data_IF_848336483674
#
_entry.id   IF_848336483674
#
_cell.length_a   1.000
_cell.length_b   1.000
_cell.length_c   1.000
_cell.angle_alpha   90.00
_cell.angle_beta   90.00
_cell.angle_gamma   90.00
#
_symmetry.space_group_name_H-M   'P 1'
#
loop_
_entity.id
_entity.type
_entity.pdbx_description
1 polymer ?
#
# COMPACT_ATOMS: atom_id res chain seq x y z
N UNK A 1 -18.51 4.11 -27.83
CA UNK A 1 -17.73 4.29 -26.86
C UNK A 1 -18.43 4.07 -25.61
N UNK A 2 -17.77 2.37 -25.03
CA UNK A 2 -18.56 2.36 -24.07
C UNK A 2 -17.17 1.52 -23.24
N UNK A 3 -16.97 2.59 -22.09
CA UNK A 3 -15.65 2.18 -21.30
C UNK A 3 -15.52 0.53 -21.05
N UNK A 4 -14.58 -0.05 -21.14
CA UNK A 4 -14.92 -1.30 -20.37
C UNK A 4 -14.32 -0.97 -18.82
N UNK A 5 -15.33 -1.33 -17.82
CA UNK A 5 -14.95 -0.84 -16.65
C UNK A 5 -14.78 -2.48 -16.24
N UNK A 6 -13.14 -2.97 -16.22
CA UNK A 6 -12.73 -4.02 -15.17
C UNK A 6 -12.94 -3.53 -13.83
N UNK A 7 -12.83 -4.48 -13.05
CA UNK A 7 -13.49 -4.02 -11.70
C UNK A 7 -11.82 -3.83 -10.88
N UNK A 8 -11.24 -2.69 -10.43
CA UNK A 8 -10.26 -2.96 -9.68
C UNK A 8 -10.65 -3.74 -8.37
N UNK A 9 -9.80 -4.36 -8.05
CA UNK A 9 -9.48 -5.50 -6.96
C UNK A 9 -10.01 -4.48 -5.39
N UNK A 10 -10.93 -4.93 -5.20
CA UNK A 10 -11.50 -3.83 -4.00
C UNK A 10 -10.54 -4.38 -3.09
N UNK A 11 -10.01 -3.89 -2.16
CA UNK A 11 -9.67 -4.22 -0.50
C UNK A 11 -11.21 -5.32 -0.11
N UNK A 12 -10.93 -6.11 0.49
CA UNK A 12 -11.43 -7.00 2.01
C UNK A 12 -11.57 -6.00 3.20
N UNK A 13 -12.78 -5.76 3.31
CA UNK A 13 -12.85 -5.33 4.75
C UNK A 13 -13.69 -6.07 5.90
N UNK A 14 -12.53 -6.35 6.79
CA UNK A 14 -12.86 -7.06 8.61
C UNK A 14 -13.31 -5.48 9.38
N UNK A 15 -14.72 -4.84 9.13
CA UNK A 15 -15.08 -3.92 10.08
C UNK A 15 -15.25 -3.97 11.22
N UNK A 16 -15.26 -5.12 12.08
CA UNK A 16 -15.21 -5.29 13.33
C UNK A 16 -14.15 -4.90 14.11
N UNK A 17 -12.28 -4.37 13.00
CA UNK A 17 -11.43 -4.36 13.13
C UNK A 17 -11.58 -2.42 13.33
N UNK A 18 -12.21 -2.05 12.92
CA UNK A 18 -12.68 -0.67 12.78
C UNK A 18 -12.83 0.10 14.12
N UNK A 19 -11.78 0.91 14.39
CA UNK A 19 -12.11 1.73 15.81
C UNK A 19 -13.36 2.29 16.06
N UNK A 20 -13.73 3.17 14.88
CA UNK A 20 -15.06 4.42 14.30
C UNK A 20 -16.02 3.03 14.26
N UNK A 21 -16.23 1.94 13.99
CA UNK A 21 -17.44 1.06 13.91
C UNK A 21 -17.69 0.77 15.40
N UNK A 22 -16.57 0.27 16.25
CA UNK A 22 -16.62 -0.31 17.37
C UNK A 22 -17.03 0.32 18.44
N UNK A 23 -16.21 1.69 18.28
CA UNK A 23 -16.49 2.93 19.07
C UNK A 23 -17.19 4.34 18.35
N UNK A 24 -18.42 5.12 18.77
CA UNK A 24 -18.96 6.07 18.92
C UNK A 24 -17.92 7.39 18.68
N UNK A 25 -17.07 7.17 20.08
CA UNK A 25 -16.38 8.02 20.42
C UNK A 25 -14.97 8.11 19.94
N UNK A 26 -14.10 7.26 18.85
CA UNK A 26 -13.09 7.24 18.26
C UNK A 26 -12.92 8.00 17.26
N UNK A 27 -11.93 8.71 16.81
CA UNK A 27 -11.90 9.79 15.88
C UNK A 27 -10.93 9.31 14.89
N UNK A 28 -10.58 8.07 14.52
CA UNK A 28 -9.39 7.59 13.48
C UNK A 28 -9.74 7.49 12.08
N UNK A 29 -9.14 8.78 11.77
CA UNK A 29 -9.30 9.19 9.96
C UNK A 29 -8.41 8.70 8.99
N UNK A 30 -7.19 8.18 9.23
CA UNK A 30 -6.08 7.70 8.13
C UNK A 30 -6.19 7.45 6.84
N UNK A 31 -7.39 6.11 6.99
CA UNK A 31 -7.83 5.79 5.76
C UNK A 31 -8.51 6.65 5.06
N UNK A 32 -9.48 7.05 5.83
CA UNK A 32 -10.23 8.18 5.02
C UNK A 32 -9.54 9.81 4.43
N UNK A 33 -8.26 10.11 5.42
CA UNK A 33 -7.66 11.49 4.69
C UNK A 33 -6.75 10.43 4.04
N UNK A 34 -6.18 9.34 3.80
CA UNK A 34 -5.27 8.52 3.01
C UNK A 34 -6.20 8.33 1.52
N UNK A 35 -7.24 8.67 1.51
CA UNK A 35 -8.07 7.69 0.13
C UNK A 35 -7.95 8.84 -0.79
N UNK A 36 -7.06 8.67 -2.08
CA UNK A 36 -7.21 9.70 -2.92
C UNK A 36 -8.62 10.05 -4.18
N UNK A 37 -9.11 9.02 -3.78
CA UNK A 37 -10.57 8.74 -4.77
C UNK A 37 -11.62 8.81 -3.76
N UNK A 38 -11.34 9.34 -2.68
CA UNK A 38 -12.58 9.72 -1.34
C UNK A 38 -13.65 8.31 -1.10
N UNK A 39 -13.24 7.12 -1.37
CA UNK A 39 -14.43 5.71 -1.24
C UNK A 39 -14.54 5.13 -0.62
N UNK A 40 -14.06 5.75 0.93
CA UNK A 40 -14.04 5.03 2.33
C UNK A 40 -15.17 6.06 2.70
N UNK A 41 -16.17 5.08 3.14
CA UNK A 41 -17.78 6.04 4.04
C UNK A 41 -17.64 4.90 5.30
N UNK A 42 -18.30 5.99 6.46
CA UNK A 42 -19.04 5.14 7.23
C UNK A 42 -20.86 5.60 7.72
N UNK A 43 -20.91 4.68 7.56
CA UNK A 43 -22.82 5.03 7.45
C UNK A 43 -23.63 4.40 8.64
N UNK A 44 -23.85 4.90 9.74
CA UNK A 44 -24.67 4.15 10.67
C UNK A 44 -23.63 2.90 10.92
N UNK A 45 -22.68 2.92 11.61
CA UNK A 45 -21.21 1.98 11.50
C UNK A 45 -21.04 1.01 10.59
N UNK A 46 -21.66 0.93 9.74
CA UNK A 46 -21.38 0.34 8.30
C UNK A 46 -20.06 0.54 7.86
N UNK A 47 -18.69 0.19 7.72
CA UNK A 47 -17.83 0.40 6.74
C UNK A 47 -18.18 0.14 5.23
N UNK A 48 -18.09 0.98 4.45
CA UNK A 48 -18.02 0.83 3.47
C UNK A 48 -16.78 1.24 2.05
N UNK A 49 -16.26 0.76 1.06
CA UNK A 49 -16.16 1.09 -0.49
C UNK A 49 -17.10 1.32 -1.24
N UNK A 50 -16.69 2.45 -2.16
CA UNK A 50 -18.15 2.68 -2.98
C UNK A 50 -17.11 2.22 -4.89
N UNK A 51 -17.73 2.51 -5.75
CA UNK A 51 -17.42 1.75 -6.72
C UNK A 51 -16.06 3.00 -7.53
N UNK A 52 -15.86 3.78 -7.16
CA UNK A 52 -14.74 5.00 -7.26
C UNK A 52 -13.56 4.50 -6.63
N UNK A 53 -13.49 3.53 -6.01
CA UNK A 53 -12.19 2.50 -5.84
C UNK A 53 -10.92 2.26 -6.70
N UNK A 54 -10.11 3.16 -6.86
CA UNK A 54 -8.72 2.79 -7.41
C UNK A 54 -8.17 1.47 -7.42
N UNK A 55 -8.54 0.81 -6.54
CA UNK A 55 -7.48 -0.31 -5.63
C UNK A 55 -6.00 -0.20 -5.73
N UNK A 56 -5.86 1.30 -5.29
CA UNK A 56 -4.44 1.63 -4.76
C UNK A 56 -4.16 1.21 -3.66
N UNK A 57 -4.57 0.52 -2.54
CA UNK A 57 -4.04 -0.24 -1.82
C UNK A 57 -3.55 0.64 0.13
N UNK A 58 -4.08 1.91 -0.38
CA UNK A 58 -3.19 3.38 1.01
C UNK A 58 -4.35 3.02 1.89
N UNK A 59 -5.25 2.45 1.68
CA UNK A 59 -6.17 1.80 3.15
C UNK A 59 -5.67 0.60 3.67
N UNK A 60 -4.86 -0.01 3.22
CA UNK A 60 -4.19 -1.55 3.86
C UNK A 60 -2.75 -0.75 4.64
N UNK A 61 -1.99 0.16 4.14
CA UNK A 61 -0.70 0.36 4.33
C UNK A 61 -0.87 1.63 5.47
N UNK A 62 -2.21 1.95 5.70
CA UNK A 62 -2.55 3.10 6.55
C UNK A 62 -3.34 3.06 7.51
N UNK A 63 -3.87 1.49 7.42
CA UNK A 63 -5.02 1.59 8.62
C UNK A 63 -4.07 0.77 9.63
N UNK A 64 -4.28 1.11 11.36
CA UNK A 64 -3.22 0.70 12.17
C UNK A 64 -4.11 -0.91 13.07
N UNK A 65 -5.61 -0.72 12.52
CA UNK A 65 -6.10 -2.08 13.21
C UNK A 65 -6.63 -3.13 11.86
N UNK A 66 -5.34 -2.69 10.81
CA UNK A 66 -5.32 -3.87 9.67
C UNK A 66 -6.94 -4.48 9.02
N UNK A 67 -7.88 -3.37 9.22
CA UNK A 67 -9.00 -3.47 8.60
C UNK A 67 -9.41 -3.71 7.17
N UNK A 68 -8.48 -3.17 6.45
CA UNK A 68 -8.36 -3.65 4.93
C UNK A 68 -6.90 -4.68 4.80
N UNK A 69 -7.68 -5.46 4.01
CA UNK A 69 -6.61 -6.02 3.31
C UNK A 69 -7.15 -6.71 1.71
N UNK A 70 -6.25 -7.55 1.28
CA UNK A 70 -6.54 -7.98 -0.20
C UNK A 70 -6.56 -9.43 -0.26
N UNK A 71 -6.94 -10.18 -1.04
CA UNK A 71 -7.22 -11.74 -1.21
C UNK A 71 -5.74 -12.35 -1.62
N UNK A 72 -5.66 -13.59 -0.98
CA UNK A 72 -4.04 -14.25 -0.75
C UNK A 72 -3.32 -14.12 -2.14
N UNK A 73 -3.79 -14.07 -3.19
CA UNK A 73 -3.59 -14.00 -4.77
C UNK A 73 -2.97 -12.56 -5.04
N UNK A 74 -3.41 -12.06 -4.17
CA UNK A 74 -2.88 -10.37 -4.52
C UNK A 74 -1.33 -10.28 -4.11
N UNK A 75 -0.91 -9.41 -5.00
CA UNK A 75 0.90 -9.05 -4.91
C UNK A 75 0.68 -7.75 -3.84
N UNK A 76 -0.01 -7.67 -3.19
CA UNK A 76 -0.15 -7.11 -1.90
C UNK A 76 -0.68 -7.86 -0.96
N UNK A 77 -0.34 -9.10 -0.69
CA UNK A 77 -1.01 -10.07 0.09
C UNK A 77 0.28 -10.76 1.21
N UNK A 78 0.57 -10.53 2.12
CA UNK A 78 1.26 -11.36 2.94
C UNK A 78 1.21 -12.91 2.88
N UNK A 79 2.59 -13.04 2.02
CA UNK A 79 2.67 -15.02 2.46
C UNK A 79 4.00 -15.06 2.80
N UNK A 80 3.93 -15.48 4.31
CA UNK A 80 5.43 -16.41 4.93
C UNK A 80 6.10 -17.76 4.08
N UNK A 81 5.81 -17.70 2.65
CA UNK A 81 6.36 -18.76 2.01
C UNK A 81 6.44 -18.52 0.70
N UNK A 82 7.02 -18.34 0.15
CA UNK A 82 7.48 -17.98 -1.31
C UNK A 82 7.92 -17.26 -2.21
N UNK A 83 8.04 -15.95 -1.23
CA UNK A 83 8.06 -14.75 -1.60
C UNK A 83 10.01 -14.75 -2.61
N UNK A 84 9.81 -14.70 -3.17
CA UNK A 84 11.26 -14.34 -3.94
C UNK A 84 11.93 -13.46 -3.66
N UNK A 85 13.18 -13.61 -2.62
CA UNK A 85 14.06 -12.27 -2.21
C UNK A 85 14.63 -11.31 -3.69
N UNK A 86 13.79 -10.37 -3.52
CA UNK A 86 14.29 -9.45 -4.48
C UNK A 86 13.78 -8.10 -4.80
N UNK A 87 14.38 -7.12 -5.90
CA UNK A 87 13.35 -5.56 -6.03
C UNK A 87 11.85 -5.87 -6.05
N UNK A 88 11.04 -4.89 -5.65
CA UNK A 88 9.72 -4.51 -5.51
C UNK A 88 10.01 -3.28 -6.73
N UNK A 89 8.91 -3.52 -7.97
CA UNK A 89 8.88 -2.67 -9.09
C UNK A 89 7.46 -1.58 -8.19
N UNK A 90 7.38 -0.72 -9.01
CA UNK A 90 6.03 0.21 -8.95
C UNK A 90 5.29 -0.20 -9.78
N UNK A 91 3.98 -0.03 -10.25
CA UNK A 91 3.64 -0.55 -11.28
C UNK A 91 3.27 0.29 -12.45
N UNK A 92 4.06 2.21 -11.77
CA UNK A 92 4.36 3.29 -12.71
C UNK A 92 5.16 2.74 -13.75
N UNK A 93 5.86 2.00 -13.35
CA UNK A 93 7.16 1.42 -14.32
C UNK A 93 6.74 0.32 -15.28
N UNK A 94 5.61 -0.16 -15.47
CA UNK A 94 5.01 -0.93 -16.64
C UNK A 94 4.32 -0.11 -17.34
N UNK A 95 3.94 1.13 -17.28
CA UNK A 95 3.57 1.96 -17.95
C UNK A 95 3.68 3.27 -18.29
N UNK A 96 4.12 3.93 -19.37
CA UNK A 96 3.56 4.83 -19.65
C UNK A 96 2.22 5.28 -20.57
N UNK A 97 1.19 4.28 -19.16
CA UNK A 97 -0.11 4.21 -19.32
C UNK A 97 -1.06 3.95 -17.71
N UNK A 98 -2.20 3.97 -17.68
CA UNK A 98 -2.62 3.64 -16.31
C UNK A 98 -2.31 2.06 -15.93
N UNK A 99 -2.62 2.03 -14.88
CA UNK A 99 -2.08 1.20 -13.74
C UNK A 99 -2.80 -0.50 -14.28
N UNK A 100 -2.40 -1.55 -14.88
CA UNK A 100 -2.75 -2.73 -15.13
C UNK A 100 -3.86 -2.79 -14.28
N UNK A 101 -5.24 -3.00 -15.13
CA UNK A 101 -6.27 -3.91 -14.29
C UNK A 101 -6.38 -5.55 -14.40
N UNK A 102 -5.88 -5.74 -13.09
CA UNK A 102 -5.41 -7.00 -12.73
C UNK A 102 -4.41 -7.37 -11.87
N UNK A 103 -4.02 -8.89 -11.84
CA UNK A 103 -3.07 -9.13 -10.86
C UNK A 103 -1.71 -9.15 -11.19
N UNK A 104 -0.92 -8.11 -10.18
CA UNK A 104 0.52 -7.63 -10.59
C UNK A 104 1.18 -8.88 -10.35
N UNK A 105 2.41 -9.37 -10.85
CA UNK A 105 3.39 -10.35 -10.83
C UNK A 105 3.89 -9.99 -9.11
N UNK A 106 4.11 -10.62 -8.08
CA UNK A 106 4.42 -10.61 -6.92
C UNK A 106 5.75 -9.97 -6.13
N UNK A 107 6.56 -9.29 -7.12
CA UNK A 107 7.30 -8.51 -7.33
C UNK A 107 6.63 -6.96 -7.51
N UNK A 108 5.60 -6.93 -7.93
CA UNK A 108 5.60 -6.09 -8.45
C UNK A 108 4.20 -5.36 -7.93
N UNK A 109 4.39 -3.81 -7.26
CA UNK A 109 3.52 -2.93 -6.05
C UNK A 109 2.80 -2.28 -7.10
N UNK A 110 1.44 -1.87 -6.23
CA UNK A 110 0.64 -0.78 -7.42
C UNK A 110 1.22 0.55 -6.96
N UNK A 111 2.17 0.85 -5.63
CA UNK A 111 2.76 2.19 -5.48
C UNK A 111 3.80 1.84 -4.40
N UNK A 112 4.83 2.76 -4.58
CA UNK A 112 5.45 2.83 -3.04
C UNK A 112 4.48 3.18 -1.85
N UNK A 113 3.74 3.51 -2.40
CA UNK A 113 2.59 4.31 -0.96
C UNK A 113 1.66 3.34 -0.70
N UNK A 114 1.90 2.00 -1.28
CA UNK A 114 0.84 0.85 -0.77
C UNK A 114 2.07 -0.09 0.26
N UNK A 115 3.30 0.34 -0.20
CA UNK A 115 4.17 -0.59 1.16
C UNK A 115 3.85 -0.19 3.04
N UNK A 116 3.41 -1.18 3.60
CA UNK A 116 2.90 -1.29 4.54
C UNK A 116 4.26 -1.11 5.57
N UNK A 117 4.41 -0.30 7.10
CA UNK A 117 5.31 -0.61 8.37
C UNK A 117 5.20 -1.94 8.30
N UNK A 118 4.36 -2.72 8.72
CA UNK A 118 4.47 -4.48 8.89
C UNK A 118 5.23 -5.14 7.63
N UNK A 119 5.29 -4.58 6.72
CA UNK A 119 6.19 -5.48 5.32
C UNK A 119 7.14 -4.93 5.01
N UNK A 120 7.77 -3.74 5.80
CA UNK A 120 8.76 -3.25 5.66
C UNK A 120 9.83 -4.20 6.74
N UNK A 121 9.26 -4.13 8.08
CA UNK A 121 9.76 -5.11 8.86
C UNK A 121 10.02 -5.85 8.72
N UNK A 122 9.14 -6.86 8.31
CA UNK A 122 9.03 -8.66 8.17
C UNK A 122 9.81 -8.84 6.81
N UNK A 123 10.22 -8.30 6.24
CA UNK A 123 11.23 -8.77 5.05
C UNK A 123 12.75 -8.13 5.55
N UNK A 124 12.66 -7.32 6.31
CA UNK A 124 14.05 -6.24 6.74
C UNK A 124 14.61 -7.43 8.03
N UNK A 125 13.91 -7.84 8.89
CA UNK A 125 13.90 -9.09 10.11
C UNK A 125 14.52 -10.22 9.36
N UNK A 126 13.66 -10.30 8.17
CA UNK A 126 14.00 -12.13 7.80
C UNK A 126 15.10 -11.97 6.91
N UNK A 127 15.52 -10.67 5.92
CA UNK A 127 16.94 -10.53 4.78
C UNK A 127 17.91 -9.49 5.80
N UNK A 128 18.13 -9.09 6.36
CA UNK A 128 18.38 -8.17 7.34
C UNK A 128 19.11 -6.88 5.97
N UNK A 129 18.67 -6.50 5.31
CA UNK A 129 18.91 -5.21 4.35
C UNK A 129 17.41 -4.52 3.92
N UNK A 130 18.06 -3.39 3.69
CA UNK A 130 16.94 -2.62 2.90
C UNK A 130 15.98 -3.33 2.06
N UNK A 131 14.88 -3.10 2.13
CA UNK A 131 13.83 -3.19 1.29
C UNK A 131 14.28 -2.65 -0.28
N UNK A 132 14.36 -3.22 -1.21
CA UNK A 132 14.45 -2.43 -2.78
C UNK A 132 13.53 -2.39 -3.30
N UNK A 133 13.21 -1.11 -3.81
CA UNK A 133 12.27 -0.78 -4.57
C UNK A 133 12.26 0.27 -5.82
N UNK A 134 12.04 -0.45 -6.74
CA UNK A 134 12.49 0.10 -8.36
C UNK A 134 10.64 1.26 -8.87
N UNK A 135 11.08 2.44 -8.53
CA UNK A 135 9.89 3.07 -9.24
C UNK A 135 10.28 4.15 -10.23
N UNK A 136 8.30 4.76 -11.40
CA UNK A 136 8.77 5.00 -12.07
C UNK A 136 9.36 7.03 -11.72
N UNK A 137 8.87 7.71 -12.48
CA UNK A 137 8.41 9.08 -12.46
C UNK A 137 7.53 9.46 -11.13
N UNK A 138 7.94 9.39 -9.43
CA UNK A 138 6.66 10.15 -9.00
C UNK A 138 5.97 11.47 -8.77
N UNK A 139 7.26 11.94 -9.58
CA UNK A 139 6.53 13.66 -9.52
C UNK A 139 5.63 13.56 -10.48
N UNK A 140 5.69 12.94 -11.77
CA UNK A 140 4.49 12.86 -12.69
C UNK A 140 3.18 12.05 -12.45
N UNK A 141 3.53 11.10 -12.05
CA UNK A 141 2.49 9.90 -11.21
C UNK A 141 1.26 10.43 -10.89
N UNK A 142 0.15 10.39 -11.76
CA UNK A 142 -0.75 10.37 -11.07
C UNK A 142 -1.37 10.22 -9.48
N UNK A 143 -0.72 8.92 -8.90
CA UNK A 143 -0.48 8.52 -7.74
C UNK A 143 0.66 9.31 -7.05
N UNK A 144 0.87 10.69 -7.15
CA UNK A 144 2.24 11.32 -6.57
C UNK A 144 2.28 11.39 -5.39
N UNK A 145 1.28 11.13 -4.63
CA UNK A 145 0.63 11.42 -3.30
C UNK A 145 1.25 10.20 -2.38
N UNK A 146 1.66 8.85 -2.66
CA UNK A 146 1.62 7.71 -2.34
C UNK A 146 3.31 7.92 -1.96
N UNK A 147 3.98 8.73 -2.84
CA UNK A 147 5.45 8.94 -2.62
C UNK A 147 5.58 9.88 -0.83
N UNK A 148 4.78 11.00 -0.97
CA UNK A 148 4.83 11.72 -0.05
C UNK A 148 4.14 10.68 1.22
N UNK A 149 3.25 9.65 1.29
CA UNK A 149 2.94 9.11 2.37
C UNK A 149 3.95 8.15 2.99
N UNK A 150 4.45 7.59 2.09
CA UNK A 150 5.79 6.24 2.15
C UNK A 150 6.44 6.81 2.67
N UNK A 151 7.28 8.20 2.88
CA UNK A 151 8.25 9.12 3.46
C UNK A 151 7.99 9.34 4.73
N UNK A 152 6.43 9.77 4.86
CA UNK A 152 5.80 10.02 6.11
C UNK A 152 5.66 8.42 7.22
N UNK A 153 5.42 7.85 6.55
CA UNK A 153 5.92 6.05 7.40
C UNK A 153 7.60 5.90 7.11
N UNK A 154 8.45 6.11 6.30
CA UNK A 154 9.63 5.94 6.68
C UNK A 154 10.13 6.57 7.99
N UNK A 155 9.86 7.36 8.20
CA UNK A 155 9.88 8.31 9.53
C UNK A 155 9.64 7.69 10.76
N UNK A 156 8.75 7.36 10.33
CA UNK A 156 8.27 6.42 11.78
C UNK A 156 9.27 4.89 11.95
N UNK A 157 9.17 4.52 10.64
CA UNK A 157 10.59 2.83 10.60
C UNK A 157 11.45 3.41 10.89
N UNK A 158 12.46 4.05 10.56
CA UNK A 158 13.08 4.76 10.90
C UNK A 158 13.59 5.06 12.74
N UNK A 159 12.53 5.22 13.26
CA UNK A 159 12.47 5.75 14.70
C UNK A 159 12.29 4.32 15.31
N UNK A 160 11.81 3.16 14.75
CA UNK A 160 11.99 1.94 15.48
C UNK A 160 13.17 1.73 15.43
N UNK A 161 14.01 1.53 14.13
CA UNK A 161 15.27 1.25 13.61
C UNK A 161 16.46 1.96 14.69
N UNK A 162 16.30 2.65 15.15
CA UNK A 162 17.22 3.72 16.34
C UNK A 162 17.10 2.94 17.20
N UNK A 163 16.05 1.96 17.90
CA UNK A 163 15.48 1.63 18.76
C UNK A 163 16.50 -0.34 19.02
N UNK A 164 16.16 -0.41 17.44
CA UNK A 164 16.75 -1.55 17.05
C UNK A 164 18.08 -1.74 16.96
N UNK A 165 18.62 -0.98 16.57
CA UNK A 165 20.16 -1.07 16.36
C UNK A 165 20.33 -1.03 14.87
N UNK A 166 19.58 -0.80 14.24
CA UNK A 166 19.45 -0.96 12.63
C UNK A 166 19.58 0.62 11.93
N UNK A 167 21.24 0.36 11.32
CA UNK A 167 21.75 1.22 10.58
C UNK A 167 21.38 1.92 9.23
N UNK A 168 20.79 0.84 8.73
CA UNK A 168 20.40 1.78 7.20
C UNK A 168 18.84 1.73 6.98
N UNK A 169 18.65 2.62 6.29
CA UNK A 169 17.74 3.02 5.41
C UNK A 169 16.92 2.00 5.41
N UNK A 170 15.30 2.06 5.80
CA UNK A 170 14.36 0.70 5.84
C UNK A 170 13.78 0.65 3.79
N UNK A 171 14.34 1.32 2.82
CA UNK A 171 13.57 1.23 1.71
C UNK A 171 14.90 1.97 1.13
N UNK A 172 15.41 0.95 0.27
CA UNK A 172 16.54 1.67 -1.21
C UNK A 172 15.61 2.18 -2.44
N UNK A 173 15.04 3.42 -2.92
CA UNK A 173 14.75 3.37 -3.64
C UNK A 173 15.41 3.93 -4.67
N UNK A 174 15.32 3.39 -6.29
CA UNK A 174 15.76 3.55 -6.93
C UNK A 174 14.63 4.07 -8.23
N UNK A 175 15.03 5.29 -9.49
CA UNK A 175 14.25 5.68 -10.03
C UNK A 175 14.82 4.39 -11.49
N UNK A 176 13.76 3.98 -12.05
CA UNK A 176 14.05 2.87 -13.70
C UNK A 176 13.49 3.93 -14.60
N UNK A 177 13.62 3.56 -15.78
CA UNK A 177 12.99 3.65 -16.87
C UNK A 177 12.98 2.40 -17.70
N UNK A 178 11.80 1.99 -17.99
CA UNK A 178 11.38 0.55 -18.43
C UNK A 178 12.61 0.65 -19.72
N UNK A 179 13.29 -0.40 -19.86
CA UNK A 179 14.17 -0.51 -20.85
C UNK A 179 12.97 -1.70 -21.65
#
# INVERSE_FOLDING_TARGET
MKSLDAPSLKPILDQDRCSRVRFSGARCDRCFAGCPTDSIRITRSTLTIDNACSGCGFCVALCPNEVFSFPEESPLRFTNAGDKSGPLCCSGLLATGPVPAGTLPPSVIPCLGSISTVFVLTRILREEKPLQVVTGSCEECPMRAGEKRYRQREREIRSLFDYLGIDFSPVSISTGSAT
#
